data_IF_792764808469
#
_entry.id   IF_792764808469
#
_cell.length_a   1.000
_cell.length_b   1.000
_cell.length_c   1.000
_cell.angle_alpha   90.00
_cell.angle_beta   90.00
_cell.angle_gamma   90.00
#
_symmetry.space_group_name_H-M   'P 1'
#
loop_
_entity.id
_entity.type
_entity.pdbx_description
1 polymer ?
#
# COMPACT_ATOMS: atom_id res chain seq x y z
N UNK A 1 17.11 26.18 -3.77
CA UNK A 1 15.79 26.06 -3.35
C UNK A 1 15.51 27.72 -3.10
N UNK A 2 14.84 27.53 -4.26
CA UNK A 2 14.21 29.26 -3.98
C UNK A 2 13.02 29.60 -3.01
N UNK A 3 12.77 30.67 -2.12
CA UNK A 3 12.30 30.96 -1.31
C UNK A 3 10.88 31.63 -1.90
N UNK A 4 9.66 31.19 -1.52
CA UNK A 4 8.12 31.70 -2.22
C UNK A 4 7.34 31.67 -0.70
N UNK A 5 6.69 32.53 -1.02
CA UNK A 5 5.55 32.31 -0.04
C UNK A 5 4.19 32.15 -0.95
N UNK A 6 3.67 31.28 0.28
CA UNK A 6 1.95 30.33 -0.32
C UNK A 6 1.83 29.90 1.18
N UNK A 7 0.43 29.99 1.19
CA UNK A 7 -0.96 30.02 2.16
C UNK A 7 -0.68 28.61 1.85
N UNK A 8 -1.22 28.07 3.00
CA UNK A 8 -1.02 26.74 3.02
C UNK A 8 -1.75 26.09 4.13
N UNK A 9 -2.81 25.04 3.90
CA UNK A 9 -4.17 24.58 5.61
C UNK A 9 -2.45 24.05 6.16
N UNK A 10 -2.77 24.91 7.41
CA UNK A 10 -2.17 24.29 8.62
C UNK A 10 -2.48 22.71 9.13
N UNK A 11 -3.79 22.22 8.86
CA UNK A 11 -4.02 21.55 9.46
C UNK A 11 -3.62 20.08 8.80
N UNK A 12 -3.73 20.52 7.38
CA UNK A 12 -3.18 19.49 6.22
C UNK A 12 -1.78 19.01 6.45
N UNK A 13 -1.23 20.51 6.67
CA UNK A 13 0.55 20.31 6.93
C UNK A 13 0.91 19.76 7.96
N UNK A 14 0.53 19.74 9.72
CA UNK A 14 0.28 19.15 10.57
C UNK A 14 -0.04 17.24 10.63
N UNK A 15 -0.95 17.11 9.83
CA UNK A 15 -1.53 15.83 9.45
C UNK A 15 -0.15 14.95 8.82
N UNK A 16 0.33 16.04 7.62
CA UNK A 16 1.01 15.15 6.73
C UNK A 16 2.48 15.25 7.74
N UNK A 17 2.72 15.99 8.54
CA UNK A 17 3.92 15.92 9.48
C UNK A 17 3.84 14.77 10.08
N UNK A 18 2.44 14.51 10.99
CA UNK A 18 2.66 13.57 12.03
C UNK A 18 2.33 12.14 10.75
N UNK A 19 1.65 11.86 10.28
CA UNK A 19 1.72 10.96 9.19
C UNK A 19 2.93 10.35 8.58
N UNK A 20 4.08 11.19 8.41
CA UNK A 20 5.42 10.95 7.70
C UNK A 20 6.61 11.11 8.80
N UNK A 21 6.09 11.40 9.72
CA UNK A 21 7.34 11.76 10.94
C UNK A 21 8.54 12.76 10.59
N UNK A 22 7.40 13.88 9.71
CA UNK A 22 8.59 15.23 9.39
C UNK A 22 8.36 16.31 10.37
N UNK A 23 9.17 16.89 10.32
CA UNK A 23 9.70 17.61 11.88
C UNK A 23 9.78 19.19 11.34
N UNK A 24 9.51 19.31 9.65
CA UNK A 24 8.96 20.71 9.58
C UNK A 24 8.13 21.15 8.50
N UNK A 25 7.36 22.12 8.33
CA UNK A 25 5.96 22.52 7.12
C UNK A 25 6.87 22.37 5.80
N UNK A 26 8.24 22.67 5.71
CA UNK A 26 9.22 22.67 4.39
C UNK A 26 9.35 21.49 3.81
N UNK A 27 9.86 20.26 5.05
CA UNK A 27 10.14 19.23 4.83
C UNK A 27 9.05 18.11 4.45
N UNK A 28 7.56 18.83 4.95
CA UNK A 28 6.06 17.75 4.73
C UNK A 28 5.87 18.37 2.94
N UNK A 29 6.45 19.60 2.37
CA UNK A 29 6.11 20.44 1.48
C UNK A 29 6.97 19.47 0.48
N UNK A 30 8.53 19.11 0.79
CA UNK A 30 9.24 18.71 -0.35
C UNK A 30 8.89 16.95 -0.19
N UNK A 31 8.53 16.53 0.88
CA UNK A 31 8.47 15.11 0.55
C UNK A 31 7.39 15.29 -0.44
N UNK A 32 6.06 15.87 -0.43
CA UNK A 32 4.83 16.13 -0.76
C UNK A 32 4.98 15.83 -2.62
N UNK A 33 5.89 17.03 -2.86
CA UNK A 33 6.18 17.24 -4.50
C UNK A 33 7.36 16.08 -4.98
N UNK A 34 7.94 15.44 -3.82
CA UNK A 34 8.81 14.66 -4.25
C UNK A 34 7.78 13.11 -4.92
N UNK A 35 6.82 13.10 -3.82
CA UNK A 35 6.64 12.09 -3.74
C UNK A 35 5.17 11.68 -4.58
N UNK A 36 5.03 13.49 -5.36
CA UNK A 36 3.78 13.30 -6.88
C UNK A 36 4.82 13.27 -8.08
N UNK A 37 5.97 13.36 -7.70
CA UNK A 37 7.30 13.21 -9.05
C UNK A 37 7.63 11.70 -9.21
N UNK A 38 7.81 11.17 -8.34
CA UNK A 38 8.39 9.77 -8.13
C UNK A 38 6.87 8.91 -8.03
N UNK A 39 5.99 8.94 -7.76
CA UNK A 39 4.66 8.03 -7.74
C UNK A 39 3.62 8.68 -9.23
N UNK A 40 4.53 9.44 -10.10
CA UNK A 40 3.92 9.16 -11.67
C UNK A 40 5.34 8.72 -11.98
N UNK A 41 5.90 7.85 -11.88
CA UNK A 41 6.46 6.75 -12.48
C UNK A 41 6.11 5.58 -12.12
N UNK A 42 4.79 4.94 -11.93
CA UNK A 42 4.32 3.67 -11.93
C UNK A 42 5.23 2.92 -12.45
N UNK A 43 5.84 2.18 -12.22
CA UNK A 43 6.33 0.51 -12.87
C UNK A 43 5.65 0.54 -13.81
N UNK A 44 6.56 0.04 -15.11
CA UNK A 44 5.98 -0.30 -16.42
C UNK A 44 5.03 -1.72 -16.16
N UNK A 45 4.47 -2.13 -17.01
CA UNK A 45 3.81 -3.29 -16.52
C UNK A 45 5.05 -4.34 -17.37
N UNK A 46 5.89 -4.16 -17.85
CA UNK A 46 6.84 -4.88 -17.67
C UNK A 46 7.63 -5.68 -16.74
N UNK A 47 8.58 -3.93 -15.87
CA UNK A 47 8.78 -3.99 -14.60
C UNK A 47 8.07 -4.93 -13.66
N UNK A 48 6.79 -4.56 -13.65
CA UNK A 48 5.73 -5.25 -12.65
C UNK A 48 5.82 -7.05 -13.15
N UNK A 49 5.48 -7.12 -14.10
CA UNK A 49 5.55 -8.29 -14.48
C UNK A 49 6.95 -9.13 -14.39
N UNK A 50 8.35 -8.55 -14.44
CA UNK A 50 9.57 -8.82 -13.96
C UNK A 50 10.02 -9.30 -12.53
N UNK A 51 9.08 -8.60 -12.03
CA UNK A 51 8.81 -9.42 -10.07
C UNK A 51 7.68 -10.39 -10.28
N UNK A 52 7.32 -11.54 -11.30
CA UNK A 52 6.60 -12.32 -11.35
C UNK A 52 7.61 -13.76 -10.82
N UNK A 53 7.15 -14.12 -9.81
CA UNK A 53 8.02 -14.88 -9.03
C UNK A 53 8.99 -15.02 -7.97
N UNK A 54 8.94 -12.88 -7.22
CA UNK A 54 9.77 -12.89 -6.54
C UNK A 54 9.02 -12.32 -5.16
N UNK A 55 9.42 -12.49 -3.96
CA UNK A 55 8.42 -12.08 -3.08
C UNK A 55 7.51 -13.02 -2.14
N UNK A 56 7.62 -14.09 -2.35
CA UNK A 56 6.45 -15.41 -1.75
C UNK A 56 7.57 -16.86 -1.39
N UNK A 57 8.15 -17.07 -0.15
CA UNK A 57 8.86 -18.47 -0.18
C UNK A 57 7.80 -19.54 0.88
N UNK A 58 7.02 -18.91 0.65
CA UNK A 58 6.10 -20.04 1.12
C UNK A 58 5.52 -21.21 0.78
N UNK A 59 5.20 -22.38 0.83
CA UNK A 59 4.75 -23.68 0.32
C UNK A 59 3.04 -23.63 0.12
N UNK A 60 2.69 -23.88 -0.66
CA UNK A 60 1.18 -23.47 -1.46
C UNK A 60 0.56 -24.91 -0.56
N UNK A 61 1.32 -26.22 -0.51
CA UNK A 61 0.44 -27.17 -0.23
C UNK A 61 0.28 -26.53 1.36
N UNK A 62 0.65 -26.14 2.31
CA UNK A 62 0.61 -25.68 3.61
C UNK A 62 -0.10 -24.56 4.25
N UNK A 63 -0.87 -24.16 2.88
CA UNK A 63 -1.94 -23.24 2.90
C UNK A 63 -2.99 -23.91 2.79
N UNK A 64 -3.70 -24.79 1.42
CA UNK A 64 -4.47 -25.66 0.82
C UNK A 64 -4.89 -26.91 1.91
N UNK A 65 -3.98 -26.97 3.00
CA UNK A 65 -4.55 -28.21 3.81
C UNK A 65 -5.80 -28.07 4.67
N UNK A 66 -5.60 -27.07 4.99
CA UNK A 66 -6.35 -25.94 6.50
C UNK A 66 -7.97 -26.08 6.00
N UNK A 67 -8.71 -25.95 4.94
CA UNK A 67 -9.84 -25.08 4.64
C UNK A 67 -10.12 -25.93 3.58
N UNK A 68 -10.48 -27.48 3.96
CA UNK A 68 -11.28 -28.10 3.14
C UNK A 68 -12.97 -27.74 3.26
N UNK A 69 -12.98 -26.71 3.19
CA UNK A 69 -14.72 -26.59 3.46
C UNK A 69 -15.45 -27.84 3.04
N UNK A 70 -16.04 -28.57 4.29
CA UNK A 70 -16.85 -30.00 3.59
C UNK A 70 -18.26 -29.93 3.49
N UNK A 71 -18.94 -29.12 2.20
CA UNK A 71 -20.35 -29.09 2.34
C UNK A 71 -20.98 -29.72 3.52
N UNK A 72 -21.78 -29.06 3.99
CA UNK A 72 -22.89 -29.40 5.33
C UNK A 72 -23.13 -30.73 4.24
N UNK A 73 -22.95 -31.64 5.25
CA UNK A 73 -23.83 -32.79 5.18
C UNK A 73 -25.23 -32.86 5.16
N UNK A 74 -26.14 -32.63 3.80
CA UNK A 74 -27.71 -32.63 4.27
C UNK A 74 -28.32 -33.52 5.14
N UNK A 75 -28.65 -33.46 6.59
CA UNK A 75 -29.38 -34.45 7.02
C UNK A 75 -30.36 -34.92 6.13
N UNK A 76 -30.64 -35.85 5.44
CA UNK A 76 -31.57 -36.08 4.90
C UNK A 76 -32.22 -37.34 6.05
N UNK A 77 -32.73 -36.48 7.01
CA UNK A 77 -33.96 -37.38 8.18
C UNK A 77 -35.03 -36.88 7.35
N UNK A 78 -35.43 -38.00 6.86
CA UNK A 78 -36.95 -38.33 6.72
C UNK A 78 -37.37 -39.79 6.16
N UNK A 79 -36.89 -40.70 7.01
CA UNK A 79 -38.48 -41.78 7.41
C UNK A 79 -37.84 -42.59 8.29
#
# INVERSE_FOLDING_TARGET
MTRTNIDIDDELIRRAMERYGLRTKREAVDFALRRVVDDITPMTREELLGMEGHGWDGDLAEIKGKDRIEPPLERHDAR
#
